data_IF_357251256649
#
_entry.id   IF_357251256649
#
_cell.length_a   1.000
_cell.length_b   1.000
_cell.length_c   1.000
_cell.angle_alpha   90.00
_cell.angle_beta   90.00
_cell.angle_gamma   90.00
#
_symmetry.space_group_name_H-M   'P 1'
#
loop_
_entity.id
_entity.type
_entity.pdbx_description
1 polymer ?
#
# COMPACT_ATOMS: atom_id res chain seq x y z
N UNK A 1 14.78 31.20 -20.96
CA UNK A 1 14.89 29.38 -21.16
C UNK A 1 14.98 28.53 -20.42
N UNK A 2 16.58 28.70 -19.93
CA UNK A 2 16.78 27.76 -19.13
C UNK A 2 15.89 27.63 -17.54
N UNK A 3 15.83 28.54 -17.20
CA UNK A 3 14.59 28.70 -15.68
C UNK A 3 13.52 27.75 -15.98
N UNK A 4 12.82 28.29 -17.00
CA UNK A 4 11.51 27.80 -17.43
C UNK A 4 11.92 25.60 -17.86
N UNK A 5 12.86 25.68 -18.41
CA UNK A 5 12.94 24.09 -18.09
C UNK A 5 13.35 23.46 -17.39
N UNK A 6 13.99 24.15 -15.91
CA UNK A 6 13.96 23.08 -14.57
C UNK A 6 12.99 23.16 -13.99
N UNK A 7 12.19 24.71 -14.10
CA UNK A 7 10.79 24.28 -13.10
C UNK A 7 9.77 23.47 -13.90
N UNK A 8 9.56 23.27 -15.21
CA UNK A 8 9.10 22.22 -15.88
C UNK A 8 9.57 20.87 -15.00
N UNK A 9 10.86 20.47 -14.98
CA UNK A 9 11.13 19.05 -14.68
C UNK A 9 10.87 19.30 -13.63
N UNK A 10 11.38 19.93 -12.42
CA UNK A 10 10.42 19.86 -10.76
C UNK A 10 9.04 19.46 -10.93
N UNK A 11 8.28 19.98 -11.58
CA UNK A 11 6.68 19.73 -12.13
C UNK A 11 6.40 18.13 -12.03
N UNK A 12 7.63 17.50 -12.89
CA UNK A 12 7.21 16.62 -13.71
C UNK A 12 7.39 15.01 -12.64
N UNK A 13 8.63 15.81 -11.27
CA UNK A 13 8.55 14.79 -10.33
C UNK A 13 8.03 15.11 -9.44
N UNK A 14 7.33 16.09 -9.40
CA UNK A 14 6.02 15.99 -8.30
C UNK A 14 4.97 15.31 -8.29
N UNK A 15 4.82 14.81 -9.76
CA UNK A 15 3.85 13.85 -10.53
C UNK A 15 4.62 12.19 -10.22
N UNK A 16 5.33 12.20 -10.11
CA UNK A 16 6.03 11.17 -9.24
C UNK A 16 6.17 11.40 -7.53
N UNK A 17 5.05 11.60 -7.28
CA UNK A 17 4.21 10.79 -6.07
C UNK A 17 4.66 9.34 -5.97
N UNK A 18 5.76 8.97 -5.06
CA UNK A 18 5.99 7.68 -4.46
C UNK A 18 4.38 7.07 -4.79
N UNK A 19 4.07 6.55 -5.48
CA UNK A 19 2.82 5.64 -5.23
C UNK A 19 2.81 5.30 -4.01
N UNK A 20 1.95 6.14 -3.34
CA UNK A 20 1.98 5.53 -1.83
C UNK A 20 1.08 3.82 -1.44
N UNK A 21 2.11 3.46 -1.08
CA UNK A 21 2.17 1.88 -1.45
C UNK A 21 0.99 1.19 -2.00
N UNK A 22 1.36 0.76 -3.36
CA UNK A 22 0.71 0.10 -4.61
C UNK A 22 0.27 -1.42 -3.50
N UNK A 23 0.11 -1.68 -2.42
CA UNK A 23 -0.09 -2.89 -1.73
C UNK A 23 -0.70 -2.68 0.02
N UNK A 24 -0.12 -0.94 0.30
CA UNK A 24 -1.18 -0.54 1.16
C UNK A 24 -2.68 -0.26 1.18
N UNK A 25 -3.11 -0.78 1.67
CA UNK A 25 -4.65 -0.94 2.46
C UNK A 25 -4.61 0.72 2.93
N UNK A 26 -5.44 1.74 2.01
CA UNK A 26 -5.35 2.78 3.44
C UNK A 26 -5.57 2.05 5.07
N UNK A 27 -4.83 2.74 5.48
CA UNK A 27 -4.67 2.19 7.34
C UNK A 27 -6.20 2.46 8.12
N UNK A 28 -7.36 2.58 7.51
CA UNK A 28 -8.63 2.76 7.67
C UNK A 28 -9.22 1.88 7.28
N UNK A 29 -8.65 0.97 6.52
CA UNK A 29 -9.80 -0.01 5.97
C UNK A 29 -9.81 -1.25 7.03
N UNK A 30 -8.35 -1.59 7.51
CA UNK A 30 -8.06 -3.18 8.58
C UNK A 30 -8.37 -2.46 9.75
N UNK A 31 -8.39 -1.32 10.09
CA UNK A 31 -9.02 -0.49 11.56
C UNK A 31 -10.64 -0.17 11.41
N UNK A 32 -11.14 -0.60 10.63
CA UNK A 32 -12.47 -0.60 10.61
C UNK A 32 -13.12 -2.12 10.47
N UNK A 33 -12.43 -2.94 10.37
CA UNK A 33 -12.95 -4.37 9.54
C UNK A 33 -12.70 -5.32 10.91
N UNK A 34 -11.21 -4.88 11.46
CA UNK A 34 -11.11 -5.96 12.90
C UNK A 34 -11.00 -4.93 13.72
N UNK A 35 -11.18 -4.99 15.19
CA UNK A 35 -10.97 -4.33 16.83
C UNK A 35 -9.84 -4.57 16.81
N UNK A 36 -8.79 -5.84 16.23
CA UNK A 36 -7.21 -5.90 17.03
C UNK A 36 -6.87 -6.49 15.84
N UNK A 37 -6.75 -5.59 15.18
CA UNK A 37 -6.01 -5.28 13.71
C UNK A 37 -4.44 -5.73 14.22
N UNK A 38 -3.74 -7.17 14.04
CA UNK A 38 -2.57 -7.30 14.11
C UNK A 38 -1.75 -7.11 12.12
N UNK A 39 -0.97 -6.47 11.88
CA UNK A 39 -0.41 -6.60 10.88
C UNK A 39 0.77 -7.87 10.25
N UNK A 40 1.15 -8.19 11.64
CA UNK A 40 2.42 -9.32 11.45
C UNK A 40 1.75 -10.67 11.53
N UNK A 41 0.19 -11.12 12.21
CA UNK A 41 -0.28 -12.07 11.80
C UNK A 41 -0.61 -12.13 10.44
N UNK A 42 -0.23 -13.27 9.94
CA UNK A 42 -0.43 -13.56 8.37
C UNK A 42 -1.72 -14.13 8.15
N UNK A 43 -2.57 -14.33 9.06
CA UNK A 43 -3.98 -14.94 8.43
C UNK A 43 -5.13 -12.85 8.98
N UNK A 44 -4.50 -12.33 9.82
CA UNK A 44 -5.24 -11.31 9.27
C UNK A 44 -4.64 -10.08 8.55
N UNK A 45 -3.64 -10.10 7.80
CA UNK A 45 -3.00 -9.58 7.14
C UNK A 45 -3.88 -10.03 5.71
N UNK A 46 -3.79 -11.66 5.65
CA UNK A 46 -4.08 -12.24 4.08
C UNK A 46 -6.04 -11.86 4.46
N UNK A 47 -6.74 -11.87 5.13
CA UNK A 47 -8.12 -11.32 5.69
C UNK A 47 -8.16 -9.95 5.40
N UNK A 48 -7.62 -9.08 5.60
CA UNK A 48 -7.91 -7.38 5.56
C UNK A 48 -7.33 -7.19 3.55
N UNK A 49 -6.49 -7.85 3.73
CA UNK A 49 -5.99 -8.10 2.19
C UNK A 49 -7.00 -7.96 1.27
N UNK A 50 -7.57 -9.54 1.31
CA UNK A 50 -9.25 -9.75 0.28
C UNK A 50 -9.85 -9.04 0.87
N UNK A 51 -10.40 -8.78 1.99
CA UNK A 51 -11.44 -7.47 2.17
C UNK A 51 -11.39 -6.18 1.52
N UNK A 52 -10.23 -5.84 1.62
CA UNK A 52 -10.03 -4.60 1.27
C UNK A 52 -9.23 -3.97 -0.23
N UNK A 53 -8.24 -5.12 -0.14
CA UNK A 53 -7.56 -4.70 -1.63
C UNK A 53 -8.31 -6.00 -2.50
N UNK A 54 -9.35 -6.40 -2.36
CA UNK A 54 -9.93 -7.48 -3.52
C UNK A 54 -8.87 -8.40 -3.85
N UNK A 55 -7.91 -8.85 -3.33
CA UNK A 55 -6.94 -9.58 -3.53
C UNK A 55 -7.03 -11.15 -3.48
N UNK A 56 -6.20 -11.98 -3.98
CA UNK A 56 -6.69 -13.46 -3.82
C UNK A 56 -5.42 -13.82 -3.46
N UNK A 57 -5.80 -15.20 -2.58
CA UNK A 57 -5.14 -16.08 -1.28
C UNK A 57 -3.86 -15.58 -1.67
N UNK A 58 -3.40 -16.44 -2.99
CA UNK A 58 -2.04 -16.43 -3.40
C UNK A 58 -1.36 -14.70 -3.57
N UNK A 59 -1.73 -13.66 -3.90
CA UNK A 59 -1.44 -11.99 -3.82
C UNK A 59 -1.30 -11.54 -2.58
N UNK A 60 -2.56 -11.97 -1.81
CA UNK A 60 -1.95 -11.65 -0.36
C UNK A 60 -1.30 -11.97 0.90
N UNK A 61 -1.18 -13.45 0.03
CA UNK A 61 0.15 -14.10 1.24
C UNK A 61 1.47 -13.45 0.59
N UNK A 62 1.36 -13.05 -0.59
CA UNK A 62 3.00 -13.02 -1.52
C UNK A 62 3.09 -11.26 -0.90
N UNK A 63 1.83 -10.29 -0.47
CA UNK A 63 1.78 -9.17 -0.25
C UNK A 63 2.22 -9.40 1.14
N UNK A 64 1.49 -9.90 2.12
CA UNK A 64 1.35 -9.88 3.77
C UNK A 64 2.89 -10.56 4.01
N UNK A 65 3.60 -11.53 3.18
CA UNK A 65 5.18 -11.96 3.59
C UNK A 65 6.16 -10.52 2.64
N UNK A 66 6.13 -9.85 2.36
CA UNK A 66 6.85 -8.53 2.23
C UNK A 66 6.71 -7.45 3.14
N UNK A 67 5.21 -7.27 3.38
CA UNK A 67 5.42 -6.53 4.76
C UNK A 67 5.82 -7.20 6.09
N UNK A 68 6.33 -8.62 6.17
CA UNK A 68 6.68 -9.25 7.43
C UNK A 68 6.22 -9.97 8.34
N UNK A 69 4.35 -10.04 7.71
CA UNK A 69 3.56 -11.04 8.75
C UNK A 69 4.26 -12.44 8.69
N UNK A 70 4.31 -13.27 9.78
CA UNK A 70 4.22 -14.23 9.49
C UNK A 70 3.49 -15.45 10.58
#
# INVERSE_FOLDING_TARGET
MRLLAVALFALLTAACNQEQDVTGSTPLCPMRSYTSYNPRDMNQCVAACKACDHGNTVTCTTACTLHGAR
#
